data_IF_809137448570
#
_entry.id   IF_809137448570
#
_cell.length_a   1.000
_cell.length_b   1.000
_cell.length_c   1.000
_cell.angle_alpha   90.00
_cell.angle_beta   90.00
_cell.angle_gamma   90.00
#
_symmetry.space_group_name_H-M   'P 1'
#
loop_
_entity.id
_entity.type
_entity.pdbx_description
1 polymer ?
#
# COMPACT_ATOMS: atom_id res chain seq x y z
N UNK A 1 17.73 -6.52 25.80
CA UNK A 1 16.85 -5.32 25.23
C UNK A 1 15.82 -5.32 26.29
N UNK A 2 15.89 -3.47 26.42
CA UNK A 2 15.00 -2.83 27.25
C UNK A 2 14.66 -3.73 29.18
N UNK A 3 15.07 -4.92 29.29
CA UNK A 3 15.09 -5.45 30.59
C UNK A 3 13.41 -6.01 30.87
N UNK A 4 12.64 -6.56 29.82
CA UNK A 4 11.74 -7.10 29.25
C UNK A 4 11.39 -8.28 28.67
N UNK A 5 10.65 -9.20 28.98
CA UNK A 5 10.46 -11.00 28.05
C UNK A 5 10.08 -10.23 26.18
N UNK A 6 10.77 -11.58 25.80
CA UNK A 6 10.06 -11.22 24.26
C UNK A 6 9.03 -11.15 24.26
N UNK A 7 7.85 -11.66 24.91
CA UNK A 7 6.05 -11.90 24.79
C UNK A 7 6.17 -10.38 25.64
N UNK A 8 7.00 -9.75 26.77
CA UNK A 8 6.37 -8.70 27.04
C UNK A 8 6.88 -7.52 25.99
N UNK A 9 7.72 -7.58 25.13
CA UNK A 9 7.58 -6.67 24.36
C UNK A 9 6.47 -6.76 22.97
N UNK A 10 6.29 -7.93 23.10
CA UNK A 10 5.47 -8.08 21.39
C UNK A 10 4.21 -8.27 21.78
N UNK A 11 4.02 -8.41 23.40
CA UNK A 11 2.24 -7.64 23.59
C UNK A 11 2.02 -6.10 23.50
N UNK A 12 3.59 -5.75 24.23
CA UNK A 12 3.41 -3.69 24.11
C UNK A 12 2.93 -3.57 22.53
N UNK A 13 3.99 -4.08 21.68
CA UNK A 13 3.41 -3.77 20.06
C UNK A 13 2.31 -4.28 19.54
N UNK A 14 1.91 -5.58 19.94
CA UNK A 14 0.58 -5.46 19.16
C UNK A 14 -0.21 -4.94 20.08
N UNK A 15 -0.50 -4.30 20.87
CA UNK A 15 -1.47 -3.46 21.99
C UNK A 15 -1.48 -1.89 21.07
N UNK A 16 -0.12 -1.42 21.02
CA UNK A 16 -0.07 -0.10 20.43
C UNK A 16 -1.03 -0.20 19.09
N UNK A 17 -0.47 -1.47 17.89
CA UNK A 17 -1.10 -1.49 16.64
C UNK A 17 -2.63 -1.77 16.96
N UNK A 18 -3.05 -2.72 17.90
CA UNK A 18 -4.85 -2.28 17.95
C UNK A 18 -5.45 -1.12 18.27
N UNK A 19 -4.42 -0.88 19.18
CA UNK A 19 -4.65 0.75 19.65
C UNK A 19 -4.82 1.83 18.46
N UNK A 20 -4.19 1.62 17.38
CA UNK A 20 -3.89 2.84 16.57
C UNK A 20 -4.81 2.63 15.30
N UNK A 21 -5.34 0.96 14.89
CA UNK A 21 -5.92 0.75 14.26
C UNK A 21 -7.74 0.83 14.89
N UNK A 22 -7.94 0.67 15.98
CA UNK A 22 -9.11 1.11 16.35
C UNK A 22 -9.81 2.82 16.24
N UNK A 23 -8.39 3.16 16.56
CA UNK A 23 -8.57 4.83 16.49
C UNK A 23 -8.84 5.59 14.76
N UNK A 24 -7.75 4.33 14.49
CA UNK A 24 -7.32 5.29 13.36
C UNK A 24 -7.40 4.49 11.38
N UNK A 25 -8.25 3.08 11.85
CA UNK A 25 -8.45 2.17 10.37
C UNK A 25 -8.70 3.18 9.40
N UNK A 26 -9.94 3.74 9.56
CA UNK A 26 -10.61 4.78 8.62
C UNK A 26 -9.38 5.72 7.82
N UNK A 27 -8.53 6.16 8.48
CA UNK A 27 -7.76 7.13 7.99
C UNK A 27 -6.47 6.29 6.89
N UNK A 28 -5.88 5.40 7.75
CA UNK A 28 -5.23 4.36 7.80
C UNK A 28 -5.49 3.55 6.38
N UNK A 29 -6.99 3.25 6.07
CA UNK A 29 -7.65 3.10 5.08
C UNK A 29 -7.50 4.04 3.93
N UNK A 30 -7.86 4.97 4.03
CA UNK A 30 -7.54 6.18 2.73
C UNK A 30 -8.18 7.22 3.79
N UNK A 31 -7.44 8.61 3.68
CA UNK A 31 -7.13 9.82 4.06
C UNK A 31 -7.73 10.50 3.35
N UNK A 32 -9.54 10.38 3.60
CA UNK A 32 -10.73 10.83 2.79
C UNK A 32 -10.81 12.50 2.74
N UNK A 33 -10.81 12.64 4.30
CA UNK A 33 -10.95 14.60 4.44
C UNK A 33 -9.54 15.55 3.84
N UNK A 34 -8.31 15.12 4.19
CA UNK A 34 -7.17 15.31 3.43
C UNK A 34 -7.33 15.37 2.04
N UNK A 35 -8.03 14.51 1.44
CA UNK A 35 -8.13 14.08 -0.11
C UNK A 35 -8.73 15.08 -0.77
N UNK A 36 -10.36 15.02 0.10
CA UNK A 36 -11.20 15.66 -0.60
C UNK A 36 -10.92 17.17 -0.74
N UNK A 37 -10.59 18.26 0.30
CA UNK A 37 -10.38 18.82 0.24
C UNK A 37 -8.84 19.55 -0.07
N UNK A 38 -7.77 18.88 -1.30
CA UNK A 38 -6.96 19.36 -1.59
C UNK A 38 -7.15 18.17 -3.11
N UNK A 39 -8.49 17.65 -3.17
CA UNK A 39 -8.77 17.37 -4.82
C UNK A 39 -8.14 18.04 -6.10
N UNK A 40 -8.44 19.03 -6.14
CA UNK A 40 -8.28 20.01 -7.28
C UNK A 40 -6.52 20.40 -7.32
N UNK A 41 -6.12 21.04 -5.97
CA UNK A 41 -4.66 21.26 -5.98
C UNK A 41 -3.88 20.14 -6.52
N UNK A 42 -4.28 18.80 -5.77
CA UNK A 42 -3.43 17.64 -6.13
C UNK A 42 -3.23 17.15 -7.76
N UNK A 43 -4.95 17.57 -8.22
CA UNK A 43 -4.93 17.26 -9.98
C UNK A 43 -4.33 18.26 -10.74
N UNK A 44 -4.32 19.90 -10.40
CA UNK A 44 -3.43 20.79 -10.98
C UNK A 44 -1.66 20.59 -11.02
N UNK A 45 -1.47 20.21 -9.68
CA UNK A 45 0.19 19.28 -9.08
C UNK A 45 0.50 18.75 -10.77
N UNK A 46 -0.48 17.63 -10.63
CA UNK A 46 -0.04 16.71 -12.19
C UNK A 46 -0.08 17.38 -13.18
N UNK A 47 -1.25 18.20 -13.45
CA UNK A 47 -1.10 18.57 -14.94
C UNK A 47 0.14 19.44 -15.08
N UNK A 48 0.38 20.71 -13.83
CA UNK A 48 1.58 21.53 -14.46
C UNK A 48 2.83 20.88 -14.08
N UNK A 49 2.78 19.41 -14.01
CA UNK A 49 4.51 18.36 -14.48
C UNK A 49 3.94 18.32 -16.37
N UNK A 50 3.69 18.54 -16.78
CA UNK A 50 2.91 18.12 -18.15
C UNK A 50 2.17 16.64 -18.46
N UNK A 51 1.16 16.37 -17.73
CA UNK A 51 0.45 15.54 -18.19
C UNK A 51 -1.19 15.53 -19.01
N UNK A 52 -1.19 14.99 -19.87
CA UNK A 52 -2.88 15.23 -20.02
C UNK A 52 -3.31 14.73 -19.50
N UNK A 53 -3.62 13.98 -18.79
CA UNK A 53 -4.83 13.65 -18.12
C UNK A 53 -5.07 14.62 -16.88
N UNK A 54 -6.42 15.15 -17.18
CA UNK A 54 -6.79 16.08 -16.10
C UNK A 54 -8.10 15.24 -15.00
N UNK A 55 -7.64 15.30 -14.08
CA UNK A 55 -8.57 14.53 -13.19
C UNK A 55 -7.35 13.21 -12.06
N UNK A 56 -5.93 13.36 -12.35
CA UNK A 56 -5.53 12.49 -11.78
C UNK A 56 -5.00 13.20 -10.03
N UNK A 57 -5.64 12.62 -9.08
CA UNK A 57 -4.86 12.95 -7.81
C UNK A 57 -3.73 12.31 -6.90
N UNK A 58 -3.51 10.78 -7.12
CA UNK A 58 -2.70 10.03 -6.69
C UNK A 58 -1.81 8.71 -8.05
N UNK A 59 -0.71 8.41 -7.32
CA UNK A 59 0.44 7.42 -8.22
C UNK A 59 -0.04 6.11 -7.13
N UNK A 60 -0.40 5.21 -7.93
CA UNK A 60 0.07 3.78 -7.56
C UNK A 60 1.76 3.39 -7.47
N UNK A 61 2.07 3.34 -5.99
CA UNK A 61 3.44 3.05 -5.98
C UNK A 61 3.61 1.50 -5.22
N UNK A 62 4.57 0.45 -5.91
CA UNK A 62 4.71 -0.69 -5.20
C UNK A 62 5.66 -0.50 -3.85
N UNK A 63 5.70 -0.18 -3.00
CA UNK A 63 6.40 0.03 -1.89
C UNK A 63 7.30 -1.28 -1.26
N UNK A 64 8.52 -1.27 -1.33
CA UNK A 64 9.39 -2.77 -1.15
C UNK A 64 10.01 -2.20 0.84
N UNK A 65 9.47 -3.29 1.57
CA UNK A 65 9.87 -2.94 2.88
C UNK A 65 10.50 -3.96 3.67
N UNK A 66 11.76 -3.88 3.85
CA UNK A 66 12.81 -5.03 4.51
C UNK A 66 11.94 -5.32 5.70
N UNK A 67 12.17 -6.65 6.11
CA UNK A 67 11.49 -7.27 7.58
C UNK A 67 12.46 -8.50 8.12
N UNK A 68 12.73 -8.76 9.59
CA UNK A 68 13.67 -9.31 9.99
C UNK A 68 14.10 -10.71 9.28
N UNK A 69 14.67 -11.95 9.33
CA UNK A 69 14.35 -13.16 8.62
C UNK A 69 13.59 -13.70 9.72
N UNK A 70 12.16 -14.18 9.08
CA UNK A 70 11.32 -15.08 9.53
C UNK A 70 11.77 -16.40 10.22
N UNK A 71 11.43 -17.00 11.68
CA UNK A 71 11.61 -18.62 11.55
C UNK A 71 11.07 -19.21 10.81
N UNK A 72 11.57 -20.22 10.83
CA UNK A 72 10.92 -21.59 9.78
C UNK A 72 11.36 -21.21 8.42
N UNK A 73 11.38 -22.16 7.77
CA UNK A 73 11.71 -22.60 6.14
C UNK A 73 11.09 -21.61 5.20
N UNK A 74 9.81 -22.20 5.59
CA UNK A 74 8.67 -21.58 4.63
C UNK A 74 8.17 -20.30 4.89
N UNK A 75 8.43 -19.54 5.54
CA UNK A 75 7.81 -18.02 5.40
C UNK A 75 9.31 -17.26 5.61
N UNK A 76 10.14 -17.60 5.50
CA UNK A 76 11.54 -17.12 5.09
C UNK A 76 11.34 -17.20 3.41
N UNK A 77 11.29 -18.17 2.75
CA UNK A 77 11.07 -18.96 0.85
C UNK A 77 9.78 -17.68 0.93
N UNK A 78 8.86 -17.38 1.07
CA UNK A 78 7.53 -16.85 0.98
C UNK A 78 8.04 -15.25 0.99
N UNK A 79 8.95 -14.75 2.14
CA UNK A 79 9.22 -13.18 1.81
C UNK A 79 10.53 -12.46 1.52
N UNK A 80 11.53 -13.92 1.12
CA UNK A 80 12.70 -13.59 0.54
C UNK A 80 12.78 -12.97 -0.92
N UNK A 81 13.25 -11.75 -0.85
CA UNK A 81 13.19 -10.97 -2.14
C UNK A 81 14.94 -11.91 -2.85
N UNK A 82 14.46 -12.53 -3.99
CA UNK A 82 15.61 -12.77 -4.29
C UNK A 82 16.40 -11.81 -5.51
N UNK A 83 15.99 -11.19 -5.75
CA UNK A 83 16.09 -9.60 -6.72
C UNK A 83 17.02 -8.96 -5.87
N UNK A 84 16.98 -8.79 -4.69
CA UNK A 84 17.40 -7.62 -3.62
C UNK A 84 18.09 -8.62 -2.96
N UNK A 85 18.46 -10.21 -2.61
CA UNK A 85 19.00 -10.77 -1.93
C UNK A 85 18.67 -10.52 -0.24
N UNK A 86 17.15 -10.05 -0.07
CA UNK A 86 16.84 -9.87 1.14
C UNK A 86 15.09 -10.50 1.71
N UNK A 87 14.92 -10.34 3.10
CA UNK A 87 13.52 -10.71 3.23
C UNK A 87 12.66 -9.07 3.49
N UNK A 88 11.82 -9.24 2.90
CA UNK A 88 10.98 -8.32 2.40
C UNK A 88 10.06 -8.44 2.51
N UNK A 89 9.09 -7.29 2.77
CA UNK A 89 7.73 -7.23 2.21
C UNK A 89 6.99 -6.39 1.37
N UNK A 90 6.10 -7.08 0.79
CA UNK A 90 5.45 -5.68 -0.28
C UNK A 90 4.08 -4.92 -0.20
N UNK A 91 4.00 -3.63 -0.68
CA UNK A 91 3.17 -2.85 -0.21
C UNK A 91 2.73 -2.55 -1.91
N UNK A 92 1.20 -1.83 -1.47
CA UNK A 92 0.78 -1.02 -2.95
C UNK A 92 0.53 -0.03 -2.39
N UNK A 93 0.55 0.91 -2.57
CA UNK A 93 0.32 2.45 -1.88
C UNK A 93 -0.45 3.85 -2.66
N UNK A 94 -1.26 4.45 -2.58
CA UNK A 94 -1.92 5.81 -3.76
C UNK A 94 -1.01 6.29 -3.04
N UNK A 95 -0.22 7.05 -3.48
CA UNK A 95 0.80 8.25 -3.31
C UNK A 95 0.25 9.82 -3.53
N UNK A 96 0.07 10.77 -3.10
CA UNK A 96 -0.62 11.88 -3.43
C UNK A 96 0.80 13.09 -3.78
N UNK A 97 0.50 13.83 -4.89
CA UNK A 97 1.78 14.83 -5.25
C UNK A 97 2.24 15.59 -4.78
N UNK A 98 1.86 15.58 -2.90
CA UNK A 98 2.71 16.30 -2.17
C UNK A 98 3.61 15.34 -0.89
N UNK A 99 3.52 13.45 -2.00
CA UNK A 99 4.48 12.69 -1.01
C UNK A 99 4.11 12.10 -0.24
N UNK A 100 2.55 11.95 0.32
CA UNK A 100 1.78 11.59 1.55
C UNK A 100 1.52 10.26 0.68
N UNK A 101 1.41 8.91 1.57
CA UNK A 101 0.63 7.81 1.35
C UNK A 101 -0.81 7.97 1.63
N UNK A 102 -1.98 8.12 0.70
CA UNK A 102 -3.04 8.42 1.01
C UNK A 102 -3.96 7.47 1.33
N UNK A 103 -3.53 5.62 1.28
CA UNK A 103 -3.78 4.72 1.27
C UNK A 103 -2.93 3.43 1.02
N UNK A 104 -2.79 2.27 1.83
CA UNK A 104 -1.54 1.24 1.90
C UNK A 104 -2.70 0.06 1.94
N UNK A 105 -2.09 -0.87 1.24
CA UNK A 105 -2.52 -2.48 0.72
C UNK A 105 -1.25 -3.19 0.81
N UNK A 106 -1.80 -4.42 1.56
CA UNK A 106 -0.77 -4.93 1.93
C UNK A 106 -1.09 -5.60 3.79
N UNK A 107 0.24 -6.72 3.87
CA UNK A 107 1.41 -6.88 3.64
C UNK A 107 1.22 -8.29 2.15
N UNK A 108 1.86 -8.46 1.27
CA UNK A 108 1.78 -9.01 0.25
C UNK A 108 3.76 -10.25 0.17
N UNK A 109 3.35 -11.34 0.15
CA UNK A 109 4.52 -11.93 -0.20
C UNK A 109 5.26 -11.58 -1.51
N UNK A 110 6.65 -11.53 -1.19
CA UNK A 110 7.73 -10.97 -1.68
C UNK A 110 7.81 -11.84 -3.42
N UNK A 111 8.01 -13.03 -3.03
CA UNK A 111 7.55 -14.20 -3.60
C UNK A 111 6.87 -14.56 -4.83
N UNK A 112 5.62 -13.72 -4.34
CA UNK A 112 4.46 -13.48 -5.88
C UNK A 112 4.87 -12.81 -6.70
N UNK A 113 5.22 -13.56 -7.91
CA UNK A 113 5.44 -12.96 -9.39
C UNK A 113 4.10 -12.88 -9.61
N UNK A 114 3.29 -12.54 -9.03
CA UNK A 114 1.70 -11.69 -9.62
C UNK A 114 2.56 -10.47 -9.80
N UNK A 115 2.22 -10.27 -11.19
CA UNK A 115 1.71 -8.64 -11.81
C UNK A 115 0.76 -8.26 -11.40
N UNK A 116 0.74 -7.37 -10.21
CA UNK A 116 0.18 -6.19 -9.34
C UNK A 116 -0.52 -5.26 -10.64
N UNK A 117 -0.46 -5.35 -11.95
CA UNK A 117 -0.98 -4.64 -12.79
C UNK A 117 -2.15 -5.18 -12.90
N UNK A 118 -2.44 -6.56 -12.84
CA UNK A 118 -3.59 -7.14 -13.30
C UNK A 118 -4.51 -7.25 -11.99
N UNK A 119 -5.57 -6.19 -11.64
CA UNK A 119 -5.99 -6.01 -10.73
C UNK A 119 -7.33 -6.56 -9.99
N UNK A 120 -6.73 -7.70 -9.46
CA UNK A 120 -7.97 -7.88 -8.35
C UNK A 120 -7.39 -8.42 -7.21
N UNK A 121 -7.60 -7.19 -6.10
CA UNK A 121 -7.04 -7.10 -4.18
C UNK A 121 -7.64 -8.41 -4.00
N UNK A 122 -7.03 -9.80 -4.20
CA UNK A 122 -7.47 -10.82 -3.47
C UNK A 122 -6.33 -10.88 -1.96
N UNK A 123 -6.73 -11.78 -1.10
CA UNK A 123 -6.95 -11.55 0.32
C UNK A 123 -5.19 -11.84 0.15
N UNK A 124 -4.92 -11.10 1.48
CA UNK A 124 -3.08 -11.14 2.06
C UNK A 124 -3.20 -12.60 2.93
N UNK A 125 -2.37 -13.24 2.33
CA UNK A 125 -1.74 -14.98 2.75
C UNK A 125 -1.37 -14.38 4.17
N UNK A 126 -0.71 -13.14 4.65
CA UNK A 126 -0.06 -13.30 5.85
C UNK A 126 -0.50 -12.34 7.16
N UNK A 127 -1.98 -12.28 7.29
CA UNK A 127 -2.79 -12.07 8.39
C UNK A 127 -3.72 -12.54 8.29
N UNK A 128 -4.69 -12.96 9.55
CA UNK A 128 -6.07 -13.79 8.90
C UNK A 128 -6.89 -13.14 8.83
N UNK A 129 -7.13 -11.64 8.92
CA UNK A 129 -8.85 -10.88 8.65
C UNK A 129 -8.26 -9.41 8.14
N UNK A 130 -8.56 -9.16 6.60
CA UNK A 130 -9.27 -8.00 5.79
C UNK A 130 -9.71 -8.00 5.03
N UNK A 131 -10.91 -7.60 5.39
CA UNK A 131 -11.78 -6.73 4.45
C UNK A 131 -11.70 -7.67 2.92
N UNK A 132 -12.71 -8.60 2.07
CA UNK A 132 -13.27 -9.01 1.19
C UNK A 132 -13.82 -7.87 0.72
N UNK A 133 -13.93 -6.50 -0.05
CA UNK A 133 -14.87 -6.43 -1.03
C UNK A 133 -13.57 -5.22 -2.02
N UNK A 134 -13.36 -5.75 -2.85
CA UNK A 134 -12.68 -5.85 -4.18
C UNK A 134 -12.99 -4.38 -5.14
N UNK A 135 -12.81 -2.89 -4.94
CA UNK A 135 -13.31 -1.59 -5.58
C UNK A 135 -12.08 -1.01 -5.60
N UNK A 136 -10.95 -1.22 -5.07
CA UNK A 136 -9.77 -0.52 -5.80
C UNK A 136 -9.41 0.00 -7.32
N UNK A 137 -9.43 -1.31 -8.20
CA UNK A 137 -10.17 -0.99 -9.31
C UNK A 137 -10.17 -0.28 -10.20
N UNK A 138 -11.13 0.81 -9.58
CA UNK A 138 -11.53 2.05 -10.33
C UNK A 138 -11.08 3.11 -10.25
N UNK A 139 -9.69 3.78 -9.51
CA UNK A 139 -9.62 5.03 -9.24
C UNK A 139 -8.11 5.13 -10.14
N UNK A 140 -7.64 4.17 -11.45
CA UNK A 140 -7.17 5.35 -12.22
C UNK A 140 -7.58 5.92 -13.13
N UNK A 141 -8.77 6.06 -13.54
CA UNK A 141 -9.26 6.91 -14.29
C UNK A 141 -10.96 7.37 -14.03
N UNK A 142 -11.25 8.66 -13.78
CA UNK A 142 -12.42 9.63 -14.53
C UNK A 142 -11.47 10.31 -15.94
N UNK A 143 -10.59 9.69 -16.88
CA UNK A 143 -10.70 10.43 -17.70
C UNK A 143 -11.73 10.04 -18.56
N UNK A 144 -12.53 10.98 -18.63
CA UNK A 144 -13.83 11.46 -19.05
C UNK A 144 -14.58 10.39 -20.14
N UNK A 145 -13.74 9.42 -20.53
CA UNK A 145 -14.59 8.20 -21.43
C UNK A 145 -14.30 6.90 -20.75
N UNK A 146 -13.88 6.59 -19.78
CA UNK A 146 -14.22 5.06 -18.69
C UNK A 146 -13.08 3.95 -18.97
N UNK A 147 -12.03 4.33 -19.86
CA UNK A 147 -10.71 3.45 -19.88
C UNK A 147 -9.71 3.54 -18.98
N UNK A 148 -8.86 2.66 -18.24
CA UNK A 148 -7.71 2.73 -17.23
C UNK A 148 -6.66 2.83 -18.01
N UNK A 149 -5.70 4.05 -17.37
CA UNK A 149 -4.35 4.24 -18.08
C UNK A 149 -3.54 4.10 -16.68
N UNK A 150 -2.26 3.00 -17.04
CA UNK A 150 -1.53 3.28 -16.04
C UNK A 150 -0.40 3.82 -15.34
N UNK A 151 0.21 4.12 -14.65
CA UNK A 151 1.40 4.55 -14.25
C UNK A 151 2.67 4.55 -15.12
N UNK A 152 3.00 3.82 -16.35
CA UNK A 152 4.09 3.52 -16.66
C UNK A 152 3.64 4.30 -18.34
N UNK A 153 2.56 4.57 -18.24
CA UNK A 153 1.92 5.87 -19.88
C UNK A 153 2.62 7.08 -20.01
N UNK A 154 2.99 7.68 -18.55
CA UNK A 154 3.48 8.67 -18.56
C UNK A 154 4.99 8.97 -18.51
N UNK A 155 5.83 8.92 -19.68
CA UNK A 155 7.22 9.09 -19.46
C UNK A 155 7.60 9.98 -20.72
#
# INVERSE_FOLDING_TARGET
>A
MFGRSLSGLCNIFLHVLDHIYSNFAEIIFLDRDRISTKLHELSQAVVAKGTEVHNVYAFIDRTVRECCRPEGNERQRTVYNGHKRRHAVKYQTLVTPDGIIAHTFGPIEAKSGVNTNDVSMGPSSLLPRMFEDDLATWVLVMARDGHPAGCREFK
#
